data_IF_240461668931
#
_entry.id   IF_240461668931
#
_cell.length_a   1.000
_cell.length_b   1.000
_cell.length_c   1.000
_cell.angle_alpha   90.00
_cell.angle_beta   90.00
_cell.angle_gamma   90.00
#
_symmetry.space_group_name_H-M   'P 1'
#
loop_
_entity.id
_entity.type
_entity.pdbx_description
1 polymer ?
#
# COMPACT_ATOMS: atom_id res chain seq x y z
N UNK A 1 13.97 7.05 1.76
CA UNK A 1 12.21 6.81 1.85
C UNK A 1 11.45 8.35 2.90
N UNK A 2 11.10 9.29 2.34
CA UNK A 2 10.90 10.44 2.81
C UNK A 2 9.07 10.40 2.46
N UNK A 3 8.55 9.88 1.50
CA UNK A 3 7.04 9.85 1.24
C UNK A 3 6.26 9.41 2.10
N UNK A 4 6.83 8.32 2.68
CA UNK A 4 6.15 7.62 3.78
C UNK A 4 5.55 8.36 4.81
N UNK A 5 6.84 8.67 5.45
CA UNK A 5 7.30 10.03 6.86
C UNK A 5 5.98 11.43 6.88
N UNK A 6 5.69 11.51 5.23
CA UNK A 6 5.03 12.69 5.11
C UNK A 6 3.60 12.16 5.31
N UNK A 7 3.43 11.06 4.59
CA UNK A 7 1.64 10.67 4.84
C UNK A 7 1.55 10.27 6.43
N UNK A 8 2.13 9.58 6.69
CA UNK A 8 2.32 9.04 8.42
C UNK A 8 2.31 10.53 9.27
N UNK A 9 2.67 11.38 8.93
CA UNK A 9 2.55 12.90 9.20
C UNK A 9 0.68 13.40 9.06
N UNK A 10 0.43 13.55 7.68
CA UNK A 10 -0.60 13.58 7.12
C UNK A 10 -1.88 13.07 7.56
N UNK A 11 -1.45 11.79 7.83
CA UNK A 11 -2.80 10.58 8.50
C UNK A 11 -2.38 10.30 9.79
N UNK A 12 -1.81 10.61 10.72
CA UNK A 12 -1.57 10.10 11.74
C UNK A 12 -2.83 9.24 12.69
N UNK A 13 -4.24 9.33 12.51
CA UNK A 13 -4.98 8.44 12.57
C UNK A 13 -4.79 7.11 11.99
N UNK A 14 -4.39 6.95 11.00
CA UNK A 14 -4.48 5.97 10.11
C UNK A 14 -3.13 5.00 10.34
N UNK A 15 -2.24 5.46 10.55
CA UNK A 15 -1.22 4.39 11.63
C UNK A 15 -1.42 4.36 12.83
N UNK A 16 -1.81 5.44 13.49
CA UNK A 16 -2.01 5.06 15.17
C UNK A 16 -3.14 3.73 15.28
N UNK A 17 -3.53 3.17 14.36
CA UNK A 17 -4.65 1.85 14.51
C UNK A 17 -4.10 0.62 13.89
N UNK A 18 -2.81 0.82 13.02
CA UNK A 18 -2.48 -0.09 12.49
C UNK A 18 -0.85 -0.88 13.69
N UNK A 19 -1.01 -2.07 13.81
CA UNK A 19 0.27 -2.80 14.74
C UNK A 19 1.65 -2.68 13.24
N UNK A 20 1.02 -3.18 12.29
CA UNK A 20 1.92 -4.18 11.31
C UNK A 20 1.65 -3.53 10.55
N UNK A 21 3.61 -3.44 9.60
CA UNK A 21 2.73 -2.96 7.90
C UNK A 21 2.08 -3.74 6.89
N UNK A 22 1.57 -5.37 7.60
CA UNK A 22 0.26 -5.73 6.58
C UNK A 22 -1.07 -4.96 7.17
N UNK A 23 -1.20 -5.16 8.20
CA UNK A 23 -2.17 -4.14 9.06
C UNK A 23 -2.37 -2.62 7.95
N UNK A 24 -1.49 -2.00 8.20
CA UNK A 24 -1.39 -0.43 7.57
C UNK A 24 -1.83 -0.78 6.14
N UNK A 25 -1.48 -1.36 4.73
CA UNK A 25 -1.97 -1.69 3.89
C UNK A 25 -3.10 -2.05 3.24
N UNK A 26 -3.86 -2.88 4.68
CA UNK A 26 -5.21 -3.29 4.47
C UNK A 26 -5.81 -1.94 4.90
N UNK A 27 -5.58 -0.95 5.56
CA UNK A 27 -6.41 0.10 6.71
C UNK A 27 -6.13 1.22 5.08
N UNK A 28 -5.15 1.30 4.11
CA UNK A 28 -4.99 2.29 3.02
C UNK A 28 -6.14 1.88 2.36
N UNK A 29 -6.45 0.28 1.47
CA UNK A 29 -7.64 0.32 0.84
C UNK A 29 -8.80 0.72 1.72
N UNK A 30 -8.73 0.76 2.90
CA UNK A 30 -10.33 0.33 3.28
C UNK A 30 -10.86 1.94 3.92
N UNK A 31 -9.67 2.74 4.80
CA UNK A 31 -10.32 3.94 4.97
C UNK A 31 -9.51 5.29 4.63
N UNK A 32 -8.54 5.25 3.70
CA UNK A 32 -8.32 6.21 2.89
C UNK A 32 -9.07 6.73 1.61
N UNK A 33 -9.31 6.03 1.18
CA UNK A 33 -10.74 5.85 -0.44
C UNK A 33 -11.91 6.31 0.10
N UNK A 34 -12.43 6.56 1.60
CA UNK A 34 -13.48 7.08 1.92
C UNK A 34 -13.35 7.95 2.41
N UNK A 35 -11.99 8.33 3.08
CA UNK A 35 -11.62 9.71 3.52
C UNK A 35 -11.25 10.67 2.53
N UNK A 36 -10.36 10.22 1.29
CA UNK A 36 -9.93 11.49 0.10
C UNK A 36 -11.07 11.27 -0.67
N UNK A 37 -12.35 10.39 -0.56
CA UNK A 37 -13.21 10.78 -1.82
C UNK A 37 -14.41 11.69 -1.20
N UNK A 38 -14.16 11.80 0.38
CA UNK A 38 -15.03 12.72 1.45
C UNK A 38 -14.47 14.35 0.88
N UNK A 39 -13.22 14.14 0.71
CA UNK A 39 -12.69 15.44 0.47
C UNK A 39 -12.26 15.66 -0.89
N UNK A 40 -12.15 14.96 -1.47
CA UNK A 40 -12.34 15.28 -3.20
C UNK A 40 -13.03 14.59 -4.13
N UNK A 41 -14.35 14.62 -4.21
CA UNK A 41 -15.46 14.08 -4.69
C UNK A 41 -15.01 13.42 -6.05
N UNK A 42 -14.09 14.19 -6.81
CA UNK A 42 -13.75 14.12 -8.16
C UNK A 42 -12.27 13.71 -8.12
N UNK A 43 -11.75 13.07 -7.51
CA UNK A 43 -10.54 12.40 -7.37
C UNK A 43 -10.40 11.39 -8.14
N UNK A 44 -10.14 11.18 -9.20
CA UNK A 44 -9.49 9.27 -9.69
C UNK A 44 -8.51 8.91 -8.80
N UNK A 45 -9.38 8.05 -7.90
CA UNK A 45 -8.70 7.56 -7.24
C UNK A 45 -8.13 6.00 -7.34
N UNK A 46 -6.87 5.58 -7.23
CA UNK A 46 -6.51 4.33 -7.75
C UNK A 46 -7.02 3.06 -6.57
N UNK A 47 -7.86 1.96 -7.55
CA UNK A 47 -8.26 1.27 -6.78
C UNK A 47 -7.04 0.37 -6.49
N UNK A 48 -7.03 -0.15 -4.72
CA UNK A 48 -6.43 -1.09 -4.19
C UNK A 48 -7.40 -2.30 -3.79
N UNK A 49 -6.79 -3.42 -3.82
CA UNK A 49 -7.66 -4.58 -3.66
C UNK A 49 -6.06 -5.65 -2.63
N UNK A 50 -6.34 -5.98 -1.58
CA UNK A 50 -5.26 -7.07 -0.46
C UNK A 50 -6.20 -8.07 -0.62
N UNK A 51 -5.13 -9.16 -0.82
CA UNK A 51 -5.65 -10.89 -0.60
C UNK A 51 -4.70 -11.23 -0.06
N UNK A 52 -5.84 -11.84 1.36
CA UNK A 52 -4.58 -12.91 2.20
C UNK A 52 -4.18 -13.73 1.62
N UNK A 53 -2.96 -14.37 1.18
CA UNK A 53 -2.52 -15.75 0.82
C UNK A 53 -1.88 -16.78 2.16
N UNK A 54 -2.28 -15.90 2.77
CA UNK A 54 -1.57 -17.03 4.24
C UNK A 54 -1.40 -15.93 5.24
N UNK A 55 -0.49 -16.59 6.41
CA UNK A 55 -0.52 -15.68 7.62
C UNK A 55 0.01 -14.56 7.95
N UNK A 56 1.37 -14.96 6.45
CA UNK A 56 2.48 -13.91 6.28
C UNK A 56 2.81 -13.69 5.05
N UNK A 57 0.81 -13.99 4.34
CA UNK A 57 1.39 -14.06 2.81
C UNK A 57 0.59 -12.77 2.70
N UNK A 58 1.25 -11.37 1.90
CA UNK A 58 -0.39 -10.33 1.59
C UNK A 58 0.31 -9.92 -0.17
N UNK A 59 -1.03 -10.26 -0.41
CA UNK A 59 -0.89 -9.84 -2.21
C UNK A 59 -1.92 -8.61 -2.31
N UNK A 60 -1.19 -7.61 -2.57
CA UNK A 60 -1.88 -6.45 -2.80
C UNK A 60 -2.27 -6.44 -4.56
N UNK A 61 -3.39 -5.86 -5.03
CA UNK A 61 -3.29 -5.47 -6.19
C UNK A 61 -3.97 -4.17 -6.47
N UNK A 62 -2.73 -3.42 -7.00
CA UNK A 62 -2.59 -1.94 -7.36
C UNK A 62 -3.12 -1.75 -8.49
N UNK A 63 -4.61 -0.70 -9.01
CA UNK A 63 -4.56 -0.61 -10.37
C UNK A 63 -5.19 1.23 -10.17
N UNK A 64 -4.33 1.79 -11.09
CA UNK A 64 -4.73 3.25 -11.44
C UNK A 64 -4.89 3.64 -12.47
N UNK A 65 -5.56 4.61 -13.16
CA UNK A 65 -5.11 5.27 -14.61
C UNK A 65 -4.37 6.24 -14.62
N UNK A 66 -3.33 6.48 -13.80
CA UNK A 66 -2.40 7.49 -13.44
C UNK A 66 -0.68 6.88 -13.85
N UNK A 67 -0.82 5.70 -13.46
CA UNK A 67 0.40 4.97 -13.41
C UNK A 67 1.13 4.96 -11.89
N UNK A 68 1.00 5.32 -11.01
CA UNK A 68 1.38 5.43 -9.90
C UNK A 68 1.71 4.24 -8.65
N UNK A 69 2.35 3.43 -9.56
CA UNK A 69 2.73 2.16 -9.05
C UNK A 69 3.60 2.35 -7.99
N UNK A 70 5.32 2.68 -8.57
CA UNK A 70 6.58 3.53 -8.05
C UNK A 70 5.68 3.98 -7.03
N UNK A 71 5.12 4.95 -6.57
CA UNK A 71 4.48 5.59 -5.66
C UNK A 71 3.96 4.66 -4.13
N UNK A 72 3.38 3.69 -4.90
CA UNK A 72 2.39 2.72 -4.03
C UNK A 72 3.66 1.69 -3.29
N UNK A 73 4.84 1.98 -4.49
CA UNK A 73 5.63 0.48 -3.92
C UNK A 73 6.69 1.08 -3.20
N UNK A 74 6.85 2.41 -3.19
CA UNK A 74 7.75 3.56 -2.48
C UNK A 74 7.13 3.63 -0.30
N UNK A 75 5.96 3.77 -0.93
CA UNK A 75 4.95 3.81 0.62
C UNK A 75 5.43 2.38 1.08
N UNK A 76 5.31 0.94 0.68
CA UNK A 76 5.23 -0.35 1.04
C UNK A 76 6.46 -0.77 1.81
N UNK A 77 8.20 0.25 1.11
CA UNK A 77 9.08 -0.41 1.39
C UNK A 77 9.28 0.67 2.88
N UNK A 78 9.00 1.92 2.37
CA UNK A 78 8.53 2.88 3.85
C UNK A 78 7.97 2.27 5.02
N UNK A 79 6.93 1.49 4.68
CA UNK A 79 6.43 0.73 5.78
C UNK A 79 7.03 -0.22 6.55
N UNK A 80 8.02 -1.36 5.83
CA UNK A 80 8.80 -2.31 5.97
C UNK A 80 9.94 -1.57 6.96
N UNK A 81 10.90 -0.58 6.65
CA UNK A 81 11.38 0.37 7.05
C UNK A 81 11.32 0.78 8.61
N UNK A 82 9.94 1.43 8.47
CA UNK A 82 9.33 2.19 9.73
C UNK A 82 8.53 0.96 10.72
N UNK A 83 8.23 0.01 10.76
CA UNK A 83 8.05 -0.84 11.65
C UNK A 83 9.08 -2.18 11.82
N UNK A 84 10.20 -2.11 11.16
CA UNK A 84 11.69 -2.78 11.51
C UNK A 84 11.67 -4.32 10.65
N UNK A 85 10.39 -4.31 9.93
CA UNK A 85 10.10 -6.23 9.75
C UNK A 85 10.67 -6.38 8.18
N UNK A 86 11.21 -7.60 7.83
CA UNK A 86 12.11 -8.13 6.90
C UNK A 86 10.39 -8.65 6.27
N UNK A 87 10.65 -8.28 5.25
CA UNK A 87 9.56 -7.99 4.36
C UNK A 87 9.96 -8.27 2.92
N UNK A 88 9.74 -9.36 2.64
CA UNK A 88 10.14 -9.55 0.88
C UNK A 88 8.70 -8.66 0.05
N UNK A 89 9.51 -8.15 -0.79
CA UNK A 89 8.18 -7.25 -1.64
C UNK A 89 8.54 -7.94 -3.53
N UNK A 90 7.83 -8.60 -3.95
CA UNK A 90 7.78 -8.46 -4.89
C UNK A 90 6.68 -8.48 -5.74
N UNK A 91 7.19 -7.34 -6.86
CA UNK A 91 6.28 -6.53 -8.03
C UNK A 91 6.03 -7.36 -9.05
N UNK A 92 4.90 -7.32 -9.60
CA UNK A 92 4.75 -8.25 -10.69
C UNK A 92 3.61 -6.72 -11.78
N UNK A 93 4.05 -6.34 -12.52
CA UNK A 93 3.31 -5.34 -13.69
C UNK A 93 2.31 -6.35 -14.48
N UNK A 94 0.78 -5.91 -14.53
CA UNK A 94 -0.23 -6.64 -15.09
C UNK A 94 -0.23 -5.63 -16.24
N UNK A 95 0.19 -4.59 -16.33
CA UNK A 95 -0.03 -3.91 -17.79
C UNK A 95 0.62 -4.09 -18.29
N UNK A 96 1.46 -4.87 -18.64
CA UNK A 96 2.58 -4.55 -19.52
C UNK A 96 3.66 -3.54 -19.63
N UNK A 97 3.61 -2.93 -18.53
CA UNK A 97 4.78 -2.36 -18.76
C UNK A 97 3.51 -0.52 -18.31
N UNK A 98 3.18 -0.76 -18.55
CA UNK A 98 2.43 0.73 -17.83
C UNK A 98 2.03 1.37 -17.12
N UNK A 99 2.02 0.60 -15.70
CA UNK A 99 2.68 0.78 -14.40
C UNK A 99 0.82 0.69 -13.96
N UNK A 100 -0.53 0.92 -15.04
CA UNK A 100 -2.11 0.96 -14.39
C UNK A 100 -2.00 -0.37 -13.44
N UNK A 101 -1.82 -1.04 -13.38
CA UNK A 101 -2.14 -2.36 -13.29
C UNK A 101 -1.08 -3.04 -12.45
N UNK A 102 -0.83 -3.46 -11.45
CA UNK A 102 0.37 -3.98 -10.68
C UNK A 102 0.06 -4.58 -9.50
N UNK A 103 0.52 -6.12 -9.14
CA UNK A 103 0.48 -7.04 -8.37
C UNK A 103 1.62 -7.12 -7.07
N UNK A 104 1.70 -6.41 -5.55
CA UNK A 104 2.95 -6.38 -5.12
C UNK A 104 2.60 -7.72 -4.36
N UNK A 105 3.45 -8.67 -3.86
CA UNK A 105 3.63 -9.81 -3.22
C UNK A 105 3.85 -9.16 -2.29
N UNK A 106 3.91 -9.39 -1.57
CA UNK A 106 4.70 -9.29 0.38
C UNK A 106 4.95 -10.62 1.36
N UNK A 107 5.73 -10.72 1.60
CA UNK A 107 6.07 -12.02 2.31
C UNK A 107 6.89 -11.88 3.80
N UNK A 108 6.05 -11.84 4.64
CA UNK A 108 6.64 -11.41 6.38
C UNK A 108 8.04 -12.47 6.24
N UNK A 109 9.22 -12.53 6.58
CA UNK A 109 10.15 -13.33 7.17
C UNK A 109 10.28 -13.27 8.97
N UNK A 110 9.36 -14.38 9.20
CA UNK A 110 8.93 -14.45 10.88
C UNK A 110 10.17 -15.46 11.08
N UNK A 111 11.25 -14.54 11.55
CA UNK A 111 12.53 -15.38 12.40
C UNK A 111 11.82 -15.83 14.05
#
# INVERSE_FOLDING_TARGET
YHLFGTLVAGYPAVVKDVKDSFGLVATIDNHIHVEVRKLYPDADLPSFSHEYRGPDVLRLLYKSERGLADLAEGLLLGCFDHFQEEVELQREDLSEGAGTCVAFTMRRTVK
#
